data_IF_633515154617
#
_entry.id   IF_633515154617
#
_cell.length_a   1.000
_cell.length_b   1.000
_cell.length_c   1.000
_cell.angle_alpha   90.00
_cell.angle_beta   90.00
_cell.angle_gamma   90.00
#
_symmetry.space_group_name_H-M   'P 1'
#
loop_
_entity.id
_entity.type
_entity.pdbx_description
1 polymer ?
#
# COMPACT_ATOMS: atom_id res chain seq x y z
N UNK A 1 -0.31 45.82 31.63
CA UNK A 1 0.47 46.38 33.06
C UNK A 1 -0.50 44.74 33.70
N UNK A 2 0.18 44.64 34.25
CA UNK A 2 -0.05 43.10 35.49
C UNK A 2 -0.69 42.07 35.24
N UNK A 3 -0.25 41.01 35.01
CA UNK A 3 0.18 39.74 35.97
C UNK A 3 -0.70 39.29 36.89
N UNK A 4 -1.03 38.05 36.82
CA UNK A 4 -0.61 36.94 38.40
C UNK A 4 -0.93 35.83 37.56
N UNK A 5 0.00 34.85 37.62
CA UNK A 5 0.27 33.27 37.71
C UNK A 5 -0.77 32.48 38.56
N UNK A 6 -0.85 30.81 38.62
CA UNK A 6 -0.46 30.14 39.60
C UNK A 6 0.22 29.32 38.77
N UNK A 7 1.67 28.33 39.74
CA UNK A 7 2.23 27.64 39.49
C UNK A 7 2.07 25.69 39.12
N UNK A 8 2.87 25.14 39.39
CA UNK A 8 3.56 23.90 39.96
C UNK A 8 4.34 23.15 39.02
N UNK A 9 5.47 22.75 39.37
CA UNK A 9 6.70 22.03 39.26
C UNK A 9 6.47 20.50 39.35
N UNK A 10 7.61 20.28 37.87
CA UNK A 10 7.94 18.69 38.22
C UNK A 10 9.61 18.66 37.22
N UNK A 11 10.20 17.64 37.71
CA UNK A 11 11.90 17.69 36.66
C UNK A 11 11.98 16.81 35.37
N UNK A 12 12.99 16.88 34.69
CA UNK A 12 13.62 15.79 33.52
C UNK A 12 14.23 14.75 34.43
N UNK A 13 14.23 13.66 33.51
CA UNK A 13 14.95 12.51 33.78
C UNK A 13 15.90 12.69 32.39
N UNK A 14 17.32 12.52 32.63
CA UNK A 14 18.04 11.95 31.79
C UNK A 14 17.99 10.37 31.43
N UNK A 15 18.24 9.46 30.70
CA UNK A 15 19.09 8.21 30.00
C UNK A 15 20.18 8.23 30.28
N UNK A 16 21.05 7.54 31.29
CA UNK A 16 22.32 7.20 30.93
C UNK A 16 23.08 6.22 30.03
N UNK A 17 23.29 6.04 28.93
CA UNK A 17 23.71 4.94 28.23
C UNK A 17 25.31 4.53 29.37
N UNK A 18 25.26 3.02 29.52
CA UNK A 18 26.58 2.81 29.90
C UNK A 18 27.29 2.40 28.72
N UNK A 19 28.61 2.58 28.10
CA UNK A 19 29.42 2.41 27.61
C UNK A 19 30.73 1.95 28.66
N UNK A 20 31.22 0.31 28.72
CA UNK A 20 32.03 0.05 29.90
C UNK A 20 33.44 -0.08 29.01
N UNK A 21 34.13 0.63 28.56
CA UNK A 21 35.79 0.49 28.20
C UNK A 21 36.43 -0.42 29.07
N UNK A 22 37.14 -1.24 28.40
CA UNK A 22 38.82 -1.74 29.16
C UNK A 22 39.58 -1.16 28.70
N UNK A 23 40.45 -0.67 30.09
CA UNK A 23 41.54 0.22 30.27
C UNK A 23 42.53 -0.78 31.06
N UNK A 24 43.26 -0.88 29.74
CA UNK A 24 44.47 -1.85 29.88
C UNK A 24 46.00 -0.93 30.61
N UNK A 25 46.37 -1.32 31.82
CA UNK A 25 47.46 -0.54 32.24
C UNK A 25 48.61 -1.30 33.38
N UNK A 26 49.47 -1.95 32.88
CA UNK A 26 50.74 -1.53 33.56
C UNK A 26 51.05 -2.63 34.60
N UNK A 27 51.90 -3.50 33.87
CA UNK A 27 52.87 -4.33 34.70
C UNK A 27 53.71 -3.40 35.55
N UNK A 28 54.48 -3.16 36.78
CA UNK A 28 55.40 -2.23 37.20
C UNK A 28 56.16 -3.76 38.03
N UNK A 29 57.10 -4.31 37.45
CA UNK A 29 58.33 -4.87 38.24
C UNK A 29 59.09 -4.62 39.44
N UNK A 30 59.45 -5.69 40.81
CA UNK A 30 59.91 -5.16 41.82
C UNK A 30 60.67 -6.45 42.10
N UNK A 31 62.17 -6.38 42.15
CA UNK A 31 62.98 -7.35 42.34
C UNK A 31 63.77 -7.30 44.01
N UNK A 32 63.61 -8.39 44.51
CA UNK A 32 64.66 -9.05 45.73
C UNK A 32 64.57 -8.81 46.59
N UNK A 33 65.11 -9.68 47.52
CA UNK A 33 65.80 -10.88 47.70
C UNK A 33 65.62 -11.91 48.98
N UNK A 34 66.05 -12.74 48.52
CA UNK A 34 66.56 -13.83 49.88
C UNK A 34 65.58 -14.86 50.72
N UNK A 35 66.34 -16.40 50.73
CA UNK A 35 66.32 -16.87 52.12
C UNK A 35 65.36 -17.59 53.16
N UNK A 36 64.11 -18.91 52.74
CA UNK A 36 64.58 -19.35 54.20
C UNK A 36 63.95 -20.93 53.31
N UNK A 37 64.66 -22.11 53.08
CA UNK A 37 63.82 -23.33 52.68
C UNK A 37 63.69 -23.94 54.58
N UNK A 38 61.84 -24.30 53.89
CA UNK A 38 61.50 -25.27 55.04
C UNK A 38 61.05 -26.32 53.76
N UNK A 39 61.32 -27.36 54.60
CA UNK A 39 60.87 -28.72 53.82
C UNK A 39 59.11 -28.29 53.48
N UNK A 40 58.69 -28.87 52.93
CA UNK A 40 57.18 -29.08 53.28
C UNK A 40 57.33 -30.53 52.89
N UNK A 41 56.52 -31.13 53.69
CA UNK A 41 55.89 -32.64 54.29
C UNK A 41 54.93 -32.88 52.25
N UNK A 42 55.64 -33.57 51.60
CA UNK A 42 54.26 -33.95 50.27
C UNK A 42 53.31 -35.13 51.23
N UNK A 43 52.42 -34.22 51.51
CA UNK A 43 51.24 -35.28 51.98
C UNK A 43 50.42 -35.13 50.31
N UNK A 44 51.22 -36.26 49.73
CA UNK A 44 50.53 -36.63 48.83
C UNK A 44 48.91 -37.10 48.98
N UNK A 45 48.26 -35.63 48.34
CA UNK A 45 46.89 -36.31 48.24
C UNK A 45 46.50 -37.57 47.28
N UNK A 46 46.01 -38.53 48.19
CA UNK A 46 45.66 -39.55 46.48
C UNK A 46 44.25 -38.94 45.90
N UNK A 47 45.30 -38.88 44.09
CA UNK A 47 44.20 -37.98 43.37
C UNK A 47 43.32 -39.57 42.79
N UNK A 48 42.36 -39.52 43.68
CA UNK A 48 41.33 -40.76 43.19
C UNK A 48 41.27 -40.45 41.71
N UNK A 49 41.62 -41.33 40.87
CA UNK A 49 41.49 -41.33 39.74
C UNK A 49 40.17 -41.76 39.79
N UNK A 50 39.52 -40.75 38.72
CA UNK A 50 37.40 -41.38 38.20
C UNK A 50 37.75 -42.69 37.63
N UNK A 51 36.47 -43.72 38.03
CA UNK A 51 36.62 -45.18 37.58
C UNK A 51 35.80 -44.69 36.31
N UNK A 52 36.49 -45.65 35.18
CA UNK A 52 36.10 -45.25 33.78
C UNK A 52 34.15 -45.55 33.75
N UNK A 53 33.39 -46.28 34.61
CA UNK A 53 32.21 -46.21 34.77
C UNK A 53 31.68 -44.88 35.37
N UNK A 54 32.31 -43.68 36.06
CA UNK A 54 32.17 -42.20 36.34
C UNK A 54 32.20 -41.23 35.12
N UNK A 55 33.20 -41.89 34.16
CA UNK A 55 34.05 -41.05 33.08
C UNK A 55 32.40 -41.39 32.06
N UNK A 56 32.16 -42.82 31.36
CA UNK A 56 31.43 -42.80 30.60
C UNK A 56 30.25 -42.39 31.37
N UNK A 57 29.35 -42.31 32.37
CA UNK A 57 28.33 -41.41 33.35
C UNK A 57 28.36 -40.13 32.79
N UNK A 58 29.17 -39.70 32.93
CA UNK A 58 30.01 -38.29 32.87
C UNK A 58 29.44 -37.79 31.34
N UNK A 59 29.95 -38.93 30.41
CA UNK A 59 29.62 -38.31 29.02
C UNK A 59 28.54 -38.50 28.41
N UNK A 60 28.44 -39.02 28.91
CA UNK A 60 26.33 -39.83 28.52
C UNK A 60 25.27 -38.45 29.23
N UNK A 61 25.64 -37.73 30.30
CA UNK A 61 25.03 -36.80 30.67
C UNK A 61 25.07 -35.67 29.92
N UNK A 62 26.40 -35.51 29.55
CA UNK A 62 27.00 -34.38 29.37
C UNK A 62 26.40 -34.23 27.26
N UNK A 63 25.79 -35.38 26.92
CA UNK A 63 25.91 -35.56 25.52
C UNK A 63 24.48 -35.40 25.67
N UNK A 64 23.26 -35.55 26.69
CA UNK A 64 21.62 -35.38 26.68
C UNK A 64 22.18 -33.74 26.53
N UNK A 65 22.46 -33.45 27.98
CA UNK A 65 22.48 -31.77 27.92
C UNK A 65 22.44 -31.24 27.02
N UNK A 66 23.47 -31.54 26.07
CA UNK A 66 24.50 -30.85 24.55
C UNK A 66 22.58 -30.85 23.63
N UNK A 67 22.36 -31.98 23.44
CA UNK A 67 21.71 -32.49 22.44
C UNK A 67 20.15 -31.33 23.08
N UNK A 68 19.89 -31.66 24.10
CA UNK A 68 18.87 -30.31 24.48
C UNK A 68 19.11 -29.25 24.45
N UNK A 69 19.95 -28.42 24.65
CA UNK A 69 20.24 -27.25 23.91
C UNK A 69 20.55 -26.82 23.21
N UNK A 70 21.28 -27.81 21.86
CA UNK A 70 21.00 -27.47 20.57
C UNK A 70 19.29 -27.50 20.21
N UNK A 71 18.52 -28.27 20.42
CA UNK A 71 17.37 -28.18 20.39
C UNK A 71 16.46 -27.06 20.25
N UNK A 72 16.90 -26.49 21.79
CA UNK A 72 16.30 -25.70 21.61
C UNK A 72 16.74 -23.95 21.24
N UNK A 73 17.58 -24.62 20.94
CA UNK A 73 18.72 -23.12 20.25
C UNK A 73 18.07 -23.61 18.79
N UNK A 74 17.83 -24.38 18.33
CA UNK A 74 17.38 -24.95 16.92
C UNK A 74 16.29 -23.85 17.31
N UNK A 75 15.10 -24.27 17.85
CA UNK A 75 14.01 -23.72 17.95
C UNK A 75 13.72 -22.24 18.06
N UNK A 76 14.75 -21.44 19.12
CA UNK A 76 14.72 -20.11 19.18
C UNK A 76 15.06 -19.18 17.84
N UNK A 77 16.30 -20.22 17.29
CA UNK A 77 16.57 -19.61 15.79
C UNK A 77 15.46 -19.50 14.55
N UNK A 78 14.53 -20.83 14.73
CA UNK A 78 13.63 -20.92 13.73
C UNK A 78 12.45 -19.56 14.24
N UNK A 79 12.08 -19.56 15.61
CA UNK A 79 11.07 -18.35 15.73
C UNK A 79 11.75 -17.22 15.11
N UNK A 80 13.05 -16.60 15.61
CA UNK A 80 13.74 -15.41 14.98
C UNK A 80 13.19 -15.24 13.81
N UNK A 81 13.87 -16.36 13.11
CA UNK A 81 14.27 -16.40 11.36
C UNK A 81 13.06 -16.42 10.58
N UNK A 82 11.45 -16.61 11.45
CA UNK A 82 9.65 -16.77 11.21
C UNK A 82 10.08 -15.28 11.43
N UNK A 83 9.98 -14.76 12.75
CA UNK A 83 10.14 -13.47 12.67
C UNK A 83 9.91 -12.14 11.63
N UNK A 84 11.75 -12.81 11.52
CA UNK A 84 12.35 -11.24 10.76
C UNK A 84 11.94 -11.76 9.21
N UNK A 85 11.14 -12.54 8.84
CA UNK A 85 10.95 -13.32 7.58
C UNK A 85 9.32 -12.45 7.27
N UNK A 86 8.40 -12.37 7.88
CA UNK A 86 7.33 -11.36 8.51
C UNK A 86 7.52 -9.99 8.22
N UNK A 87 8.42 -9.56 8.75
CA UNK A 87 8.36 -8.24 8.80
C UNK A 87 8.73 -7.57 7.75
N UNK A 88 10.09 -8.38 7.13
CA UNK A 88 10.48 -8.01 5.06
C UNK A 88 8.79 -8.30 4.49
N UNK A 89 8.56 -9.17 4.81
CA UNK A 89 7.76 -9.59 3.62
C UNK A 89 6.25 -8.22 2.83
N UNK A 90 6.25 -7.82 3.75
CA UNK A 90 5.19 -6.37 3.60
C UNK A 90 5.90 -5.06 3.24
N UNK A 91 6.86 -5.00 3.81
CA UNK A 91 7.81 -3.64 3.39
C UNK A 91 7.10 -2.83 1.70
N UNK A 92 7.68 -3.25 1.05
CA UNK A 92 7.44 -3.29 -0.59
C UNK A 92 5.81 -3.45 -0.55
N UNK A 93 4.78 -3.67 -0.07
CA UNK A 93 3.42 -3.23 0.22
C UNK A 93 3.30 -1.96 1.02
N UNK A 94 3.82 -1.71 1.88
CA UNK A 94 3.72 -0.26 2.68
C UNK A 94 4.36 0.22 1.94
N UNK A 95 5.28 0.13 1.26
CA UNK A 95 6.04 1.77 0.12
C UNK A 95 4.88 2.32 -0.51
N UNK A 96 4.54 1.02 -1.35
CA UNK A 96 3.45 1.35 -2.39
C UNK A 96 2.16 1.86 -1.98
N UNK A 97 1.78 1.36 -0.76
CA UNK A 97 0.98 2.33 -0.21
C UNK A 97 1.02 3.27 -0.03
N UNK A 98 1.96 3.50 0.94
CA UNK A 98 2.38 5.04 1.52
C UNK A 98 2.60 5.91 0.20
N UNK A 99 2.98 5.59 -0.95
CA UNK A 99 3.68 5.95 -2.25
C UNK A 99 2.31 6.86 -3.27
N UNK A 100 1.37 5.25 -3.00
CA UNK A 100 -0.47 5.44 -3.36
C UNK A 100 -1.13 7.02 -2.59
N UNK A 101 -1.01 6.44 -1.35
CA UNK A 101 -1.57 7.69 -0.84
C UNK A 101 -1.09 8.88 -0.31
N UNK A 102 0.08 9.08 -0.55
CA UNK A 102 0.66 10.23 -0.82
C UNK A 102 0.53 11.14 -2.43
N UNK A 103 0.46 10.09 -3.31
CA UNK A 103 0.21 10.94 -4.44
C UNK A 103 -1.72 10.53 -4.50
N UNK A 104 -2.41 10.19 -4.59
CA UNK A 104 -3.81 10.31 -4.35
C UNK A 104 -4.28 11.96 -3.54
N UNK A 105 -3.81 12.43 -2.48
CA UNK A 105 -4.32 13.21 -1.69
C UNK A 105 -3.89 14.56 -2.08
N UNK A 106 -2.95 14.12 -3.44
CA UNK A 106 -2.58 15.57 -4.21
C UNK A 106 -3.25 15.34 -6.10
N UNK A 107 -4.00 14.80 -5.88
CA UNK A 107 -4.68 15.08 -6.64
C UNK A 107 -5.66 16.33 -7.61
N UNK A 108 -5.54 16.68 -8.40
CA UNK A 108 -6.18 18.30 -8.79
C UNK A 108 -7.76 17.88 -9.87
N UNK A 109 -8.51 18.60 -9.21
CA UNK A 109 -9.64 19.32 -10.29
C UNK A 109 -9.15 20.84 -9.96
N UNK A 110 -9.56 21.14 -10.90
CA UNK A 110 -9.75 22.55 -11.48
C UNK A 110 -10.20 23.62 -11.78
N UNK A 111 -12.04 23.14 -11.14
CA UNK A 111 -13.15 23.53 -11.17
C UNK A 111 -13.19 25.53 -11.39
N UNK A 112 -14.16 25.84 -12.41
CA UNK A 112 -14.11 26.87 -12.87
C UNK A 112 -15.50 27.07 -13.50
N UNK A 113 -16.17 28.77 -12.74
CA UNK A 113 -17.69 28.80 -13.17
C UNK A 113 -17.74 29.19 -15.05
N UNK A 114 -18.41 28.55 -15.43
CA UNK A 114 -18.88 28.86 -16.50
C UNK A 114 -20.74 29.23 -17.26
N UNK A 115 -20.38 29.86 -17.98
CA UNK A 115 -22.28 29.33 -18.26
C UNK A 115 -22.81 28.29 -19.03
N UNK A 116 -24.35 28.47 -18.40
CA UNK A 116 -24.52 26.83 -19.43
C UNK A 116 -25.57 27.68 -20.05
N UNK A 117 -25.46 27.16 -21.57
CA UNK A 117 -26.38 28.02 -22.49
C UNK A 117 -27.22 26.93 -22.46
N UNK A 118 -28.88 27.54 -23.11
CA UNK A 118 -29.78 26.36 -23.25
C UNK A 118 -29.46 25.84 -24.54
N UNK A 119 -29.76 24.51 -24.51
CA UNK A 119 -29.70 23.41 -25.58
C UNK A 119 -28.22 23.55 -26.10
N UNK A 120 -26.91 23.97 -24.77
CA UNK A 120 -25.43 24.47 -25.72
C UNK A 120 -25.52 25.23 -26.48
N UNK A 121 -26.40 26.20 -26.98
CA UNK A 121 -26.12 26.76 -27.95
C UNK A 121 -25.44 28.56 -27.32
N UNK A 122 -24.14 28.29 -27.81
CA UNK A 122 -23.43 29.52 -27.27
C UNK A 122 -23.60 30.81 -27.83
N UNK A 123 -24.51 30.83 -28.99
CA UNK A 123 -24.91 32.30 -29.57
C UNK A 123 -26.60 32.49 -28.87
N UNK A 124 -26.98 31.74 -27.74
CA UNK A 124 -28.33 32.27 -26.88
C UNK A 124 -27.79 32.74 -26.07
N UNK A 125 -28.88 33.57 -25.13
CA UNK A 125 -28.66 33.80 -23.52
C UNK A 125 -28.09 33.17 -22.46
N UNK A 126 -27.17 32.94 -21.71
CA UNK A 126 -26.94 32.14 -20.80
C UNK A 126 -28.31 32.10 -19.53
N UNK A 127 -28.10 30.96 -18.76
CA UNK A 127 -29.43 30.42 -18.15
C UNK A 127 -28.90 30.78 -16.83
N UNK A 128 -27.78 30.15 -16.55
CA UNK A 128 -27.20 30.42 -15.26
C UNK A 128 -25.54 30.10 -15.26
N UNK A 129 -24.95 30.35 -14.17
CA UNK A 129 -23.83 29.68 -13.96
C UNK A 129 -23.16 28.11 -13.35
N UNK A 130 -22.62 27.67 -14.07
CA UNK A 130 -22.29 26.05 -13.14
C UNK A 130 -20.74 25.80 -13.25
N UNK A 131 -20.71 24.66 -12.31
CA UNK A 131 -18.90 24.74 -12.15
C UNK A 131 -18.90 23.78 -13.49
N UNK A 132 -17.72 24.05 -13.89
CA UNK A 132 -17.27 23.01 -14.64
C UNK A 132 -15.64 23.18 -14.59
N UNK A 133 -14.84 21.63 -15.47
CA UNK A 133 -13.50 21.41 -14.70
C UNK A 133 -13.33 20.53 -16.48
N UNK A 134 -11.96 20.78 -16.75
CA UNK A 134 -11.87 19.93 -18.07
C UNK A 134 -10.88 18.55 -17.13
N UNK A 135 -10.66 18.70 -15.88
CA UNK A 135 -9.68 17.45 -15.12
C UNK A 135 -11.25 16.82 -14.92
N UNK A 136 -10.80 15.17 -14.42
CA UNK A 136 -11.58 14.03 -14.54
C UNK A 136 -10.76 13.16 -13.34
N UNK A 137 -11.91 13.14 -11.97
CA UNK A 137 -11.73 12.21 -11.27
C UNK A 137 -12.49 10.98 -11.16
N UNK A 138 -12.22 9.93 -11.37
CA UNK A 138 -13.28 8.83 -11.32
C UNK A 138 -12.55 7.54 -10.33
N UNK A 139 -13.11 6.95 -9.44
CA UNK A 139 -13.20 5.79 -8.62
C UNK A 139 -14.55 4.63 -8.55
N UNK A 140 -13.93 3.77 -8.55
CA UNK A 140 -14.91 2.61 -8.52
C UNK A 140 -14.58 1.35 -8.73
N UNK A 141 -15.61 0.33 -9.52
CA UNK A 141 -15.03 -1.40 -9.78
C UNK A 141 -14.31 -1.42 -10.66
N UNK A 142 -13.27 -2.00 -10.44
CA UNK A 142 -11.86 -2.03 -11.77
C UNK A 142 -13.02 -2.91 -12.69
N UNK A 143 -13.29 -4.40 -12.24
CA UNK A 143 -14.24 -4.78 -13.33
C UNK A 143 -15.59 -5.04 -12.90
N UNK A 144 -16.68 -5.71 -13.86
CA UNK A 144 -17.66 -5.65 -13.52
C UNK A 144 -18.83 -5.00 -12.26
N UNK A 145 -19.79 -5.09 -12.62
CA UNK A 145 -21.20 -3.93 -11.98
C UNK A 145 -21.60 -2.84 -13.12
N UNK A 146 -22.34 -2.16 -12.53
CA UNK A 146 -23.01 -1.47 -14.00
C UNK A 146 -22.07 -0.59 -15.07
N UNK A 147 -20.96 -0.01 -14.07
CA UNK A 147 -20.38 0.46 -14.59
C UNK A 147 -18.61 0.32 -14.39
N UNK A 148 -18.11 -0.33 -15.03
CA UNK A 148 -17.31 -0.58 -15.08
C UNK A 148 -16.12 0.19 -15.28
N UNK A 149 -14.85 0.68 -14.39
CA UNK A 149 -13.54 1.24 -15.19
C UNK A 149 -12.83 0.98 -15.90
N UNK A 150 -12.24 -0.12 -15.91
CA UNK A 150 -11.53 -1.09 -17.33
C UNK A 150 -12.31 -2.32 -17.71
N UNK A 151 -11.53 -2.24 -18.79
CA UNK A 151 -12.24 -3.45 -19.94
C UNK A 151 -11.62 -4.61 -19.46
N UNK A 152 -12.31 -5.54 -19.22
CA UNK A 152 -11.95 -6.99 -19.09
C UNK A 152 -11.91 -7.36 -17.53
N UNK A 153 -12.07 -8.62 -17.10
CA UNK A 153 -12.05 -9.87 -16.41
C UNK A 153 -11.22 -9.76 -14.99
N UNK A 154 -9.58 -9.16 -15.70
CA UNK A 154 -8.81 -9.55 -14.85
C UNK A 154 -8.47 -8.73 -13.57
N UNK A 155 -9.16 -7.53 -13.53
CA UNK A 155 -9.60 -6.46 -12.83
C UNK A 155 -9.79 -6.92 -11.40
N UNK A 156 -9.50 -7.49 -10.26
CA UNK A 156 -10.46 -7.15 -9.14
C UNK A 156 -10.46 -6.31 -8.36
N UNK A 157 -11.46 -5.78 -7.79
CA UNK A 157 -11.96 -5.30 -6.43
C UNK A 157 -11.86 -3.74 -7.43
N UNK A 158 -11.68 -2.65 -7.10
CA UNK A 158 -11.38 -1.20 -7.11
C UNK A 158 -10.57 -0.36 -8.14
N UNK A 159 -10.56 0.36 -8.77
CA UNK A 159 -9.62 1.69 -9.45
C UNK A 159 -9.68 2.63 -8.94
N UNK A 160 -8.99 3.70 -9.27
CA UNK A 160 -8.95 5.13 -9.42
C UNK A 160 -7.99 6.08 -10.29
N UNK A 161 -8.63 6.33 -10.91
CA UNK A 161 -8.22 7.07 -12.38
C UNK A 161 -8.05 8.91 -11.80
N UNK A 162 -7.12 9.49 -12.04
CA UNK A 162 -6.88 10.74 -11.23
C UNK A 162 -6.03 12.10 -12.55
N UNK A 163 -5.94 13.02 -12.60
CA UNK A 163 -5.12 13.94 -12.72
C UNK A 163 -4.06 14.96 -11.80
N UNK A 164 -2.87 15.23 -11.48
CA UNK A 164 -1.95 16.04 -10.85
C UNK A 164 -0.72 16.78 -11.45
N UNK A 165 -0.13 17.21 -11.25
CA UNK A 165 0.99 18.37 -11.85
C UNK A 165 1.97 17.25 -10.72
N UNK A 166 2.21 16.69 -11.68
CA UNK A 166 3.80 15.53 -11.05
C UNK A 166 5.05 15.67 -11.43
N UNK A 167 5.23 16.49 -12.79
CA UNK A 167 6.41 16.67 -13.63
C UNK A 167 7.16 15.71 -14.83
N UNK A 168 6.19 14.29 -14.76
CA UNK A 168 6.68 13.52 -15.84
C UNK A 168 6.39 13.31 -16.96
N UNK A 169 7.62 13.65 -17.83
CA UNK A 169 7.92 13.57 -19.28
C UNK A 169 8.51 12.50 -19.93
N UNK A 170 8.99 11.80 -20.74
CA UNK A 170 9.37 11.43 -21.91
C UNK A 170 10.68 11.72 -22.78
N UNK A 171 10.30 13.41 -22.57
CA UNK A 171 11.40 14.23 -23.20
C UNK A 171 12.52 14.51 -22.28
N UNK A 172 13.30 14.36 -22.70
CA UNK A 172 14.76 14.25 -21.58
C UNK A 172 15.05 15.67 -21.48
N UNK A 173 14.72 17.13 -22.31
CA UNK A 173 14.82 18.60 -22.44
C UNK A 173 13.56 18.80 -21.35
N UNK A 174 12.49 18.03 -21.11
CA UNK A 174 11.31 18.80 -20.66
C UNK A 174 11.88 18.19 -19.08
N UNK A 175 12.38 17.36 -18.37
CA UNK A 175 12.69 16.81 -17.37
C UNK A 175 13.12 18.22 -15.95
N UNK A 176 13.23 19.15 -16.51
CA UNK A 176 13.52 20.59 -15.29
C UNK A 176 11.97 20.83 -15.04
N UNK A 177 11.03 20.74 -15.80
CA UNK A 177 9.48 21.06 -15.76
C UNK A 177 8.83 20.75 -14.87
N UNK A 178 9.40 20.61 -13.03
CA UNK A 178 8.15 19.92 -12.39
C UNK A 178 6.93 20.03 -12.17
N UNK A 179 6.58 21.12 -12.66
CA UNK A 179 4.87 21.32 -12.55
C UNK A 179 3.84 20.72 -13.75
N UNK A 180 4.43 19.92 -14.70
CA UNK A 180 3.83 19.51 -16.12
C UNK A 180 2.08 18.64 -15.72
N UNK A 181 1.49 18.48 -15.89
CA UNK A 181 -0.21 17.98 -15.84
C UNK A 181 0.65 16.45 -16.25
N UNK A 182 0.02 15.43 -15.43
CA UNK A 182 0.22 14.17 -16.02
C UNK A 182 -1.13 13.25 -15.13
N UNK A 183 -1.58 12.50 -16.31
CA UNK A 183 -2.68 11.52 -15.66
C UNK A 183 -2.28 10.21 -15.12
N UNK A 184 -3.42 9.97 -13.84
CA UNK A 184 -2.12 8.61 -13.34
C UNK A 184 -3.63 7.95 -12.55
N UNK A 185 -3.15 6.29 -12.04
CA UNK A 185 -3.71 5.85 -11.65
C UNK A 185 -3.43 4.55 -10.90
N UNK A 186 -4.15 3.85 -10.35
CA UNK A 186 -3.98 2.99 -9.28
C UNK A 186 -5.32 1.35 -9.72
N UNK A 187 -4.95 0.58 -9.42
CA UNK A 187 -5.52 -0.54 -10.27
C UNK A 187 -4.90 -2.06 -10.23
N UNK A 188 -5.59 -2.82 -9.75
CA UNK A 188 -5.18 -4.22 -9.36
C UNK A 188 -5.32 -5.02 -10.63
N UNK A 189 -4.26 -5.69 -10.65
CA UNK A 189 -4.35 -6.92 -12.34
C UNK A 189 -3.73 -8.38 -11.75
N UNK A 190 -4.80 -9.00 -12.21
CA UNK A 190 -4.25 -10.76 -12.16
C UNK A 190 -3.46 -10.95 -13.99
N UNK A 191 -2.40 -11.21 -13.61
CA UNK A 191 -1.71 -11.36 -15.03
C UNK A 191 -0.15 -12.14 -15.22
N UNK A 192 -0.09 -12.57 -16.00
CA UNK A 192 1.79 -12.81 -16.16
C UNK A 192 2.96 -12.00 -16.11
N UNK A 193 3.77 -12.10 -15.54
CA UNK A 193 5.38 -10.99 -14.89
C UNK A 193 5.95 -11.40 -16.82
N UNK A 194 4.92 -11.53 -17.66
CA UNK A 194 6.31 -11.99 -18.61
C UNK A 194 6.98 -10.59 -19.66
N UNK A 195 5.54 -9.49 -19.58
CA UNK A 195 5.74 -8.65 -20.21
C UNK A 195 6.80 -7.59 -19.51
N UNK A 196 6.80 -7.89 -17.85
CA UNK A 196 7.36 -6.65 -17.02
C UNK A 196 8.87 -7.05 -16.57
N UNK A 197 9.04 -8.72 -17.03
CA UNK A 197 10.47 -9.01 -16.99
C UNK A 197 11.13 -8.53 -18.12
N UNK A 198 12.94 -8.63 -17.66
CA UNK A 198 13.53 -8.23 -18.39
C UNK A 198 13.85 -9.20 -19.98
N UNK A 199 13.98 -9.09 -21.30
CA UNK A 199 13.70 -9.53 -22.41
C UNK A 199 14.85 -11.43 -21.84
N UNK A 200 16.16 -11.19 -21.22
CA UNK A 200 16.71 -12.10 -21.26
C UNK A 200 16.54 -12.82 -20.18
N UNK A 201 15.46 -13.10 -19.35
CA UNK A 201 15.13 -13.82 -18.60
C UNK A 201 14.16 -14.47 -19.33
N UNK A 202 12.89 -13.89 -20.29
CA UNK A 202 12.09 -14.48 -21.48
C UNK A 202 12.76 -15.76 -22.31
N UNK A 203 13.71 -15.64 -22.98
CA UNK A 203 14.97 -16.00 -23.50
C UNK A 203 15.01 -17.34 -22.84
N UNK A 204 15.36 -17.48 -21.56
CA UNK A 204 15.99 -18.58 -20.59
C UNK A 204 15.20 -19.23 -20.71
N UNK A 205 14.01 -19.22 -20.95
CA UNK A 205 13.08 -20.30 -20.52
C UNK A 205 12.30 -20.51 -19.16
N UNK A 206 12.03 -19.60 -18.29
CA UNK A 206 12.24 -19.56 -17.17
C UNK A 206 10.40 -19.10 -17.30
N UNK A 207 9.43 -19.79 -16.57
CA UNK A 207 8.20 -19.95 -16.82
C UNK A 207 7.94 -18.42 -15.77
N UNK A 208 6.58 -18.05 -16.53
CA UNK A 208 5.70 -17.11 -16.51
C UNK A 208 4.88 -17.23 -15.02
N UNK A 209 4.87 -16.16 -14.19
CA UNK A 209 4.09 -15.81 -12.74
C UNK A 209 2.88 -15.28 -12.55
N UNK A 210 2.01 -15.71 -12.36
CA UNK A 210 1.07 -15.41 -12.17
C UNK A 210 0.04 -15.25 -10.87
N UNK A 211 0.31 -14.21 -11.48
CA UNK A 211 -0.02 -13.08 -9.55
C UNK A 211 -0.76 -11.71 -9.90
N UNK A 212 -1.35 -11.25 -8.65
CA UNK A 212 -2.17 -10.16 -8.18
C UNK A 212 -0.90 -8.83 -7.79
N UNK A 213 -1.04 -8.17 -8.74
CA UNK A 213 -0.27 -6.84 -8.48
C UNK A 213 -0.93 -6.12 -8.54
N UNK A 214 -0.44 -5.13 -7.93
CA UNK A 214 -1.00 -3.65 -8.03
C UNK A 214 0.05 -3.03 -8.70
N UNK A 215 -0.84 -2.36 -9.96
CA UNK A 215 -0.90 -1.59 -11.08
C UNK A 215 -0.61 -0.01 -10.74
N UNK A 216 0.53 0.77 -11.22
CA UNK A 216 0.26 2.22 -11.47
C UNK A 216 0.31 2.91 -13.00
N UNK A 217 -0.66 3.12 -13.01
CA UNK A 217 -0.75 3.99 -14.31
C UNK A 217 -0.27 5.66 -14.50
N UNK A 218 0.92 5.42 -15.23
CA UNK A 218 1.66 7.14 -15.39
C UNK A 218 1.83 7.12 -16.61
N UNK A 219 0.61 8.74 -16.78
CA UNK A 219 0.65 8.97 -18.46
C UNK A 219 1.73 10.51 -18.14
N UNK A 220 2.73 10.51 -18.77
CA UNK A 220 3.45 11.36 -19.44
C UNK A 220 2.51 12.79 -19.89
N UNK A 221 3.38 13.99 -19.71
CA UNK A 221 2.73 15.03 -20.26
C UNK A 221 2.11 14.82 -21.64
N UNK A 222 3.21 14.75 -22.77
CA UNK A 222 2.89 14.43 -24.19
C UNK A 222 2.36 13.52 -24.22
N UNK A 223 1.61 12.34 -23.72
CA UNK A 223 0.51 11.98 -24.02
C UNK A 223 -0.43 12.19 -23.25
N UNK A 224 -0.74 13.27 -22.79
CA UNK A 224 -1.90 13.48 -22.04
C UNK A 224 -3.36 13.74 -23.16
N UNK A 225 -3.99 12.87 -22.95
CA UNK A 225 -5.29 12.80 -24.14
C UNK A 225 -6.60 13.45 -23.34
N UNK A 226 -6.71 13.83 -22.24
CA UNK A 226 -7.79 14.70 -21.43
C UNK A 226 -8.06 15.84 -22.39
N UNK A 227 -7.19 16.59 -22.77
CA UNK A 227 -7.90 18.00 -23.40
C UNK A 227 -8.26 17.58 -25.22
N UNK A 228 -7.28 16.51 -25.88
CA UNK A 228 -7.63 16.14 -27.09
C UNK A 228 -8.88 15.90 -27.18
N UNK A 229 -9.63 15.02 -26.46
CA UNK A 229 -10.58 14.42 -26.35
C UNK A 229 -12.17 15.27 -26.21
N UNK A 230 -11.74 16.56 -26.67
CA UNK A 230 -12.78 17.58 -26.10
C UNK A 230 -14.13 17.11 -24.96
N UNK A 231 -13.86 16.25 -23.86
CA UNK A 231 -14.52 16.16 -22.89
C UNK A 231 -15.76 16.57 -22.06
N UNK A 232 -15.57 18.48 -22.45
CA UNK A 232 -16.57 19.09 -22.02
C UNK A 232 -17.42 19.22 -23.37
N UNK A 233 -17.20 18.86 -24.23
CA UNK A 233 -18.10 19.08 -25.47
C UNK A 233 -18.70 17.67 -26.34
N UNK A 234 -18.50 16.40 -25.71
CA UNK A 234 -18.63 15.01 -26.08
C UNK A 234 -20.28 15.33 -25.10
N UNK A 235 -21.32 15.36 -26.64
CA UNK A 235 -22.45 14.47 -25.79
C UNK A 235 -22.51 12.97 -25.83
N UNK A 236 -21.74 12.49 -24.35
CA UNK A 236 -21.67 11.19 -24.48
C UNK A 236 -22.24 10.96 -23.72
N UNK A 237 -23.27 10.19 -24.41
CA UNK A 237 -24.37 9.11 -24.12
C UNK A 237 -23.76 7.98 -23.39
N UNK A 238 -22.76 7.87 -23.19
CA UNK A 238 -21.59 6.48 -22.52
C UNK A 238 -20.27 6.95 -21.71
N UNK A 239 -20.39 6.36 -21.05
CA UNK A 239 -19.41 6.91 -20.07
C UNK A 239 -17.86 5.97 -20.55
N UNK A 240 -18.27 4.72 -21.30
CA UNK A 240 -17.26 4.28 -22.25
C UNK A 240 -15.94 5.11 -22.97
N UNK A 241 -16.94 6.01 -23.34
CA UNK A 241 -16.12 7.19 -24.40
C UNK A 241 -15.27 8.28 -23.39
N UNK A 242 -16.08 8.92 -22.50
CA UNK A 242 -15.37 9.45 -21.27
C UNK A 242 -14.09 9.08 -20.56
N UNK A 243 -14.01 7.55 -20.37
CA UNK A 243 -12.76 7.02 -19.62
C UNK A 243 -11.53 6.25 -20.58
N UNK A 244 -11.59 6.66 -22.09
CA UNK A 244 -10.67 6.84 -23.53
C UNK A 244 -8.99 7.40 -22.90
N UNK A 245 -9.46 8.03 -22.17
CA UNK A 245 -8.28 8.86 -21.47
C UNK A 245 -7.48 8.09 -20.73
N UNK A 246 -7.71 7.18 -19.79
CA UNK A 246 -7.10 6.31 -19.18
C UNK A 246 -6.86 5.02 -19.31
N UNK A 247 -8.21 4.47 -20.28
CA UNK A 247 -8.52 3.01 -20.59
C UNK A 247 -7.21 2.57 -21.89
N UNK A 248 -7.09 3.71 -22.43
CA UNK A 248 -6.26 3.38 -23.74
C UNK A 248 -4.94 3.07 -23.06
N UNK A 249 -4.18 4.04 -22.00
CA UNK A 249 -3.15 4.20 -21.48
C UNK A 249 -2.75 2.63 -20.79
N UNK A 250 -3.95 2.77 -20.09
CA UNK A 250 -3.92 1.32 -18.83
C UNK A 250 -3.83 -0.41 -19.72
N UNK A 251 -3.80 -0.08 -20.99
CA UNK A 251 -3.47 -1.73 -21.42
C UNK A 251 -2.23 -1.43 -22.18
N UNK A 252 -0.92 -0.05 -22.10
CA UNK A 252 0.27 0.11 -22.45
C UNK A 252 0.65 -0.38 -21.50
N UNK A 253 1.99 -1.31 -21.85
CA UNK A 253 2.95 -1.57 -20.61
C UNK A 253 3.97 -1.03 -19.94
N UNK A 254 4.18 0.16 -21.15
CA UNK A 254 5.17 1.18 -20.93
C UNK A 254 4.64 2.16 -19.71
N UNK A 255 3.15 2.51 -19.78
CA UNK A 255 2.83 3.58 -19.12
C UNK A 255 1.90 2.60 -17.89
N UNK A 256 1.55 1.88 -17.61
CA UNK A 256 1.13 0.77 -16.56
C UNK A 256 2.18 -0.16 -15.89
N UNK A 257 2.89 0.42 -14.65
CA UNK A 257 3.98 -0.56 -13.89
C UNK A 257 3.21 -1.10 -12.80
N UNK A 258 4.25 -2.35 -12.62
CA UNK A 258 3.87 -3.22 -11.09
C UNK A 258 4.50 -1.99 -9.99
N UNK A 259 3.92 -1.50 -9.48
CA UNK A 259 4.10 -1.07 -8.11
C UNK A 259 4.28 -1.93 -6.78
N UNK A 260 3.46 -3.24 -6.88
CA UNK A 260 3.25 -4.00 -5.94
C UNK A 260 3.13 -5.69 -6.05
N UNK A 261 3.42 -6.54 -5.87
CA UNK A 261 3.19 -7.81 -5.93
C UNK A 261 2.21 -8.05 -4.79
N UNK A 262 1.51 -9.65 -4.66
CA UNK A 262 0.58 -9.69 -4.08
C UNK A 262 -0.20 -9.41 -3.32
N UNK A 263 -0.99 -8.49 -4.13
CA UNK A 263 -2.11 -7.22 -3.71
C UNK A 263 -3.53 -7.76 -4.54
N UNK A 264 -4.09 -8.13 -3.46
CA UNK A 264 -5.41 -9.21 -3.87
C UNK A 264 -6.73 -8.19 -3.99
N UNK A 265 -6.93 -7.22 -3.48
CA UNK A 265 -8.05 -6.14 -3.48
C UNK A 265 -7.47 -4.72 -2.91
N UNK A 266 -7.99 -4.24 -3.29
CA UNK A 266 -8.10 -2.55 -3.24
C UNK A 266 -9.28 -2.25 -3.50
N UNK A 267 -9.52 -1.43 -2.33
CA UNK A 267 -11.28 -0.47 -1.60
C UNK A 267 -10.91 0.39 -1.96
N UNK A 268 -11.68 1.22 -2.10
CA UNK A 268 -11.70 2.73 -2.87
C UNK A 268 -13.05 3.38 -1.97
N UNK A 269 -13.40 4.36 -1.02
CA UNK A 269 -14.33 4.52 -0.57
C UNK A 269 -14.56 6.12 -0.36
N UNK A 270 -15.19 6.75 -1.30
CA UNK A 270 -15.43 8.22 -1.30
C UNK A 270 -16.50 8.70 -0.08
N UNK A 271 -15.90 9.50 0.60
CA UNK A 271 -16.46 9.99 2.05
C UNK A 271 -16.53 11.15 2.15
N UNK A 272 -17.58 11.88 3.01
CA UNK A 272 -18.29 13.28 2.98
C UNK A 272 -18.49 13.03 4.84
N UNK A 273 -18.88 14.42 5.22
CA UNK A 273 -19.14 14.51 6.41
C UNK A 273 -20.99 14.97 6.32
N UNK A 274 -21.63 14.15 7.03
CA UNK A 274 -22.77 14.17 6.93
C UNK A 274 -23.16 15.86 8.21
N UNK A 275 -24.40 16.41 8.39
CA UNK A 275 -24.47 17.47 9.20
C UNK A 275 -23.84 17.58 10.64
N UNK A 276 -24.27 15.93 11.31
CA UNK A 276 -23.87 15.92 12.63
C UNK A 276 -21.73 15.56 12.54
N UNK A 277 -21.35 15.48 11.89
CA UNK A 277 -19.90 15.47 11.57
C UNK A 277 -19.72 14.45 11.20
N UNK A 278 -20.78 13.28 10.88
CA UNK A 278 -20.02 12.51 11.09
C UNK A 278 -19.54 12.12 9.57
N UNK A 279 -19.02 10.59 9.07
CA UNK A 279 -18.33 9.80 7.87
C UNK A 279 -19.57 9.40 7.54
N UNK A 280 -19.81 10.04 5.71
CA UNK A 280 -20.62 9.25 5.17
C UNK A 280 -20.75 9.16 3.66
N UNK A 281 -21.13 7.54 3.23
CA UNK A 281 -20.71 6.93 1.67
C UNK A 281 -21.71 7.96 0.83
N UNK A 282 -22.30 9.12 1.28
CA UNK A 282 -23.29 9.47 0.18
C UNK A 282 -22.92 9.60 -1.13
N UNK A 283 -21.83 10.31 -1.00
CA UNK A 283 -21.14 10.69 -2.28
C UNK A 283 -21.16 9.26 -3.34
N UNK A 284 -20.54 7.79 -3.14
CA UNK A 284 -20.50 6.69 -3.37
C UNK A 284 -21.08 5.92 -3.03
N UNK A 285 -22.73 5.96 -2.66
CA UNK A 285 -23.42 4.38 -2.18
C UNK A 285 -22.71 2.79 -2.57
N UNK A 286 -22.47 2.58 -4.36
CA UNK A 286 -22.26 1.56 -5.07
C UNK A 286 -20.46 2.05 -4.89
N UNK A 287 -20.01 2.34 -4.02
CA UNK A 287 -18.02 3.02 -4.50
C UNK A 287 -17.85 3.54 -5.43
N UNK A 288 -18.72 3.68 -6.70
CA UNK A 288 -18.67 4.37 -8.12
C UNK A 288 -18.88 5.83 -7.46
N UNK A 289 -17.48 6.54 -8.01
CA UNK A 289 -17.47 8.24 -7.92
C UNK A 289 -17.02 8.35 -9.04
N UNK A 290 -17.48 9.69 -9.90
CA UNK A 290 -17.13 10.06 -11.16
C UNK A 290 -17.91 11.59 -10.97
N UNK A 291 -16.50 12.35 -11.26
CA UNK A 291 -16.77 13.85 -11.51
C UNK A 291 -17.32 14.57 -12.83
N UNK A 292 -17.95 13.69 -13.49
CA UNK A 292 -18.45 13.75 -14.89
C UNK A 292 -19.41 13.09 -15.62
N UNK A 293 -20.35 12.02 -13.91
CA UNK A 293 -20.83 11.37 -14.65
C UNK A 293 -22.32 11.85 -14.85
N UNK A 294 -22.77 13.38 -14.68
CA UNK A 294 -23.90 14.04 -14.84
C UNK A 294 -23.56 14.23 -16.60
N UNK A 295 -23.07 13.66 -17.10
CA UNK A 295 -22.59 13.73 -18.76
C UNK A 295 -23.47 12.63 -19.35
N UNK A 296 -23.40 11.30 -18.37
CA UNK A 296 -24.62 10.23 -19.10
C UNK A 296 -25.11 9.76 -17.64
N UNK A 297 -25.62 10.26 -16.56
CA UNK A 297 -26.22 9.72 -15.55
C UNK A 297 -27.29 10.69 -15.10
N UNK A 298 -28.62 10.90 -15.12
CA UNK A 298 -29.08 11.92 -15.10
C UNK A 298 -29.52 11.61 -13.02
N UNK A 299 -29.16 12.08 -12.43
CA UNK A 299 -29.36 11.78 -11.07
C UNK A 299 -28.76 13.27 -10.22
N UNK A 300 -29.50 13.44 -8.67
CA UNK A 300 -29.04 14.52 -8.14
C UNK A 300 -27.54 13.81 -7.64
N UNK A 301 -27.22 12.90 -7.50
CA UNK A 301 -25.74 12.60 -6.83
C UNK A 301 -24.80 13.12 -8.09
N UNK A 302 -25.24 12.76 -9.61
CA UNK A 302 -24.19 13.64 -10.49
C UNK A 302 -24.12 14.76 -10.75
N UNK A 303 -25.35 15.22 -10.51
CA UNK A 303 -25.26 17.21 -10.22
C UNK A 303 -24.32 17.37 -9.08
N UNK A 304 -24.47 16.73 -7.85
CA UNK A 304 -23.79 16.65 -6.63
C UNK A 304 -22.45 17.13 -6.61
N UNK A 305 -22.07 16.14 -7.07
CA UNK A 305 -20.70 15.80 -7.68
C UNK A 305 -19.88 15.94 -8.91
N UNK A 306 -21.04 16.44 -9.62
CA UNK A 306 -19.90 17.34 -10.82
C UNK A 306 -18.68 18.26 -10.60
N UNK A 307 -17.77 18.10 -11.07
CA UNK A 307 -16.56 18.86 -11.17
C UNK A 307 -15.91 18.68 -9.96
N UNK A 308 -16.39 17.85 -8.93
CA UNK A 308 -15.60 18.30 -7.71
C UNK A 308 -14.90 16.89 -7.21
N UNK A 309 -14.35 17.17 -6.28
CA UNK A 309 -13.17 16.09 -5.62
C UNK A 309 -14.06 15.12 -4.48
N UNK A 310 -14.36 14.43 -4.09
CA UNK A 310 -14.27 13.99 -3.18
C UNK A 310 -13.94 14.58 -1.74
N UNK A 311 -14.00 15.19 -0.72
CA UNK A 311 -13.39 15.38 0.73
C UNK A 311 -12.78 14.43 1.16
N UNK A 312 -13.13 13.11 1.45
CA UNK A 312 -12.33 11.98 1.78
C UNK A 312 -12.06 10.95 0.61
N UNK A 313 -10.92 9.87 0.84
CA UNK A 313 -11.22 8.83 0.40
C UNK A 313 -10.37 8.00 1.65
N UNK A 314 -11.30 7.07 1.65
CA UNK A 314 -10.48 5.94 2.73
C UNK A 314 -9.92 4.69 1.72
N UNK A 315 -9.04 4.19 1.96
CA UNK A 315 -8.43 3.24 1.00
C UNK A 315 -8.08 2.25 1.83
N UNK A 316 -8.30 1.41 1.06
CA UNK A 316 -7.92 -0.23 2.07
C UNK A 316 -7.43 -1.10 0.71
N UNK A 317 -5.78 -1.95 1.69
CA UNK A 317 -5.33 -2.65 0.70
C UNK A 317 -5.41 -3.63 1.58
N UNK A 318 -5.36 -4.91 0.63
CA UNK A 318 -5.10 -6.10 1.13
C UNK A 318 -4.32 -7.09 0.61
N UNK A 319 -2.94 -7.44 1.23
CA UNK A 319 -1.45 -8.21 0.56
C UNK A 319 -1.62 -9.58 0.98
N UNK A 320 -1.20 -10.48 0.89
CA UNK A 320 -0.98 -11.83 0.86
C UNK A 320 0.79 -11.82 1.17
N UNK A 321 1.31 -13.02 2.19
CA UNK A 321 2.50 -13.27 1.87
C UNK A 321 2.93 -14.06 0.98
N UNK A 322 3.85 -14.55 0.57
CA UNK A 322 4.61 -14.87 -0.38
C UNK A 322 4.56 -16.59 -0.50
N UNK A 323 4.41 -16.27 0.40
CA UNK A 323 4.04 -18.26 0.88
C UNK A 323 2.86 -18.71 0.09
N UNK A 324 1.65 -17.91 0.38
CA UNK A 324 0.16 -17.60 0.24
C UNK A 324 0.01 -17.64 -0.92
N UNK A 325 0.83 -16.43 -1.60
CA UNK A 325 0.45 -15.93 -3.16
C UNK A 325 1.47 -17.30 -3.97
N UNK A 326 2.92 -18.15 -3.37
CA UNK A 326 2.82 -19.14 -4.33
C UNK A 326 2.01 -20.27 -4.04
N UNK A 327 1.43 -20.50 -3.18
CA UNK A 327 0.34 -21.89 -3.03
C UNK A 327 -0.53 -21.57 -4.00
N UNK A 328 -1.00 -20.13 -4.03
CA UNK A 328 -1.99 -19.90 -4.99
C UNK A 328 -1.36 -20.07 -6.44
N UNK A 329 -0.47 -19.36 -6.67
CA UNK A 329 -0.13 -19.86 -7.99
C UNK A 329 0.38 -21.65 -8.60
N UNK A 330 0.63 -22.21 -7.39
CA UNK A 330 0.57 -23.84 -7.49
C UNK A 330 -0.39 -24.75 -7.84
N UNK A 331 -1.56 -23.69 -7.21
CA UNK A 331 -2.86 -24.45 -7.38
C UNK A 331 -4.05 -24.34 -8.06
N UNK A 332 -3.53 -22.82 -9.04
CA UNK A 332 -4.55 -22.29 -9.95
C UNK A 332 -3.40 -21.84 -11.16
N UNK A 333 -2.45 -21.87 -11.14
CA UNK A 333 -1.53 -21.72 -12.66
C UNK A 333 -1.76 -20.60 -13.72
N UNK A 334 -2.29 -20.49 -14.46
CA UNK A 334 -2.48 -19.47 -15.11
C UNK A 334 -3.96 -18.57 -14.88
N UNK A 335 -5.00 -19.86 -14.21
CA UNK A 335 -6.25 -19.12 -13.74
C UNK A 335 -6.28 -18.21 -12.92
N UNK A 336 -7.16 -17.11 -12.56
CA UNK A 336 -7.56 -16.22 -11.55
C UNK A 336 -8.39 -17.07 -10.48
N UNK A 337 -7.07 -16.95 -9.36
CA UNK A 337 -8.19 -17.89 -8.05
C UNK A 337 -9.36 -17.41 -7.44
N UNK A 338 -10.19 -18.20 -7.19
CA UNK A 338 -11.35 -17.74 -6.49
C UNK A 338 -11.53 -17.66 -5.18
N UNK A 339 -11.60 -16.15 -4.70
CA UNK A 339 -10.71 -15.46 -3.29
C UNK A 339 -11.96 -15.27 -2.25
N UNK A 340 -13.14 -15.71 -3.49
CA UNK A 340 -15.05 -15.42 -2.88
C UNK A 340 -15.13 -13.52 -2.54
N UNK A 341 -13.77 -12.89 -3.46
CA UNK A 341 -13.95 -11.34 -2.93
C UNK A 341 -15.30 -10.71 -3.97
N UNK A 342 -15.76 -11.47 -5.40
CA UNK A 342 -15.93 -10.55 -6.69
C UNK A 342 -17.22 -10.34 -6.01
N UNK A 343 -18.03 -11.00 -5.34
CA UNK A 343 -19.25 -9.92 -4.93
C UNK A 343 -19.32 -9.10 -3.86
N UNK A 344 -18.22 -8.81 -3.03
CA UNK A 344 -17.66 -8.18 -2.17
C UNK A 344 -17.77 -6.53 -2.30
N UNK A 345 -17.55 -5.73 -1.70
CA UNK A 345 -17.83 -3.97 -1.74
C UNK A 345 -18.79 -3.81 -3.09
N UNK A 346 -19.78 -3.87 -3.33
CA UNK A 346 -20.66 -3.61 -3.95
C UNK A 346 -21.79 -2.39 -3.55
N UNK A 347 -21.63 -2.47 -2.19
CA UNK A 347 -22.25 -1.64 -1.16
C UNK A 347 -21.52 -1.19 -0.20
N UNK A 348 -21.26 0.63 0.11
CA UNK A 348 -20.75 1.03 0.48
C UNK A 348 -21.02 0.98 2.18
N UNK A 349 -22.41 0.66 2.78
CA UNK A 349 -22.82 0.97 4.17
C UNK A 349 -22.24 -0.18 4.29
N UNK A 350 -22.01 -1.62 3.51
CA UNK A 350 -21.81 -3.06 3.93
C UNK A 350 -20.51 -3.28 3.96
N UNK A 351 -19.51 -2.01 3.98
CA UNK A 351 -17.90 -2.02 4.31
C UNK A 351 -17.72 -3.03 5.05
N UNK A 352 -17.73 -3.20 6.69
CA UNK A 352 -17.76 -3.64 7.82
C UNK A 352 -18.28 -5.43 7.23
N UNK A 353 -19.57 -5.60 6.90
CA UNK A 353 -19.65 -6.74 6.40
C UNK A 353 -18.80 -7.72 5.62
N UNK A 354 -18.70 -6.69 4.46
CA UNK A 354 -17.78 -7.30 3.29
C UNK A 354 -16.63 -7.38 3.85
N UNK A 355 -15.59 -6.74 4.51
CA UNK A 355 -14.36 -6.94 5.14
C UNK A 355 -14.55 -8.54 6.25
N UNK A 356 -15.55 -8.63 7.02
CA UNK A 356 -15.53 -9.79 7.86
C UNK A 356 -15.62 -10.92 6.71
N UNK A 357 -16.58 -10.86 5.89
CA UNK A 357 -16.52 -12.18 4.83
C UNK A 357 -15.26 -12.12 4.32
N UNK A 358 -14.82 -11.28 3.60
CA UNK A 358 -13.55 -11.25 2.97
C UNK A 358 -12.64 -11.81 3.80
N UNK A 359 -12.51 -11.61 5.06
CA UNK A 359 -11.14 -12.36 5.74
C UNK A 359 -11.38 -13.86 6.33
N UNK A 360 -12.88 -14.19 6.45
CA UNK A 360 -13.56 -15.57 6.58
C UNK A 360 -13.18 -16.29 5.27
N UNK A 361 -13.08 -15.84 4.38
CA UNK A 361 -13.17 -16.45 3.18
C UNK A 361 -11.50 -16.79 2.66
N UNK A 362 -10.68 -15.78 3.04
CA UNK A 362 -9.23 -16.24 3.05
C UNK A 362 -8.36 -16.79 4.43
N UNK A 363 -8.98 -16.60 5.31
CA UNK A 363 -8.81 -17.68 6.59
C UNK A 363 -8.82 -19.14 6.37
N UNK A 364 -10.20 -19.58 5.70
CA UNK A 364 -10.97 -20.65 5.45
C UNK A 364 -10.06 -21.15 4.34
N UNK A 365 -9.22 -20.90 3.48
CA UNK A 365 -8.52 -21.18 2.31
C UNK A 365 -6.95 -21.25 2.91
N UNK A 366 -6.39 -20.88 3.95
CA UNK A 366 -5.95 -20.85 4.85
C UNK A 366 -4.57 -19.88 4.64
N UNK A 367 -5.03 -19.10 3.88
CA UNK A 367 -4.13 -17.90 3.19
C UNK A 367 -3.51 -16.49 4.57
N UNK A 368 -2.31 -16.46 4.70
CA UNK A 368 -1.85 -15.23 5.45
C UNK A 368 -2.49 -14.40 4.74
N UNK A 369 -2.67 -12.80 5.29
CA UNK A 369 -3.32 -11.66 4.54
C UNK A 369 -2.84 -10.29 5.55
N UNK A 370 -2.70 -9.28 5.19
CA UNK A 370 -2.48 -8.19 6.09
C UNK A 370 -3.15 -7.14 5.47
N UNK A 371 -4.15 -6.44 6.15
CA UNK A 371 -5.24 -4.97 5.95
C UNK A 371 -4.40 -4.04 6.45
N UNK A 372 -4.43 -3.06 5.28
CA UNK A 372 -4.32 -1.47 5.44
C UNK A 372 -4.83 -1.11 4.78
N UNK A 373 -5.44 0.26 5.90
CA UNK A 373 -6.42 1.07 6.14
C UNK A 373 -5.65 2.00 6.27
N UNK A 374 -6.31 3.86 5.37
CA UNK A 374 -6.15 4.71 5.84
C UNK A 374 -7.30 5.55 4.88
N UNK A 375 -7.26 6.66 5.95
CA UNK A 375 -8.65 7.91 5.02
C UNK A 375 -7.63 8.90 5.06
N UNK A 376 -7.47 9.30 3.61
CA UNK A 376 -6.72 10.62 3.19
C UNK A 376 -7.81 11.93 3.15
N UNK A 377 -7.72 13.08 3.56
CA UNK A 377 -8.40 14.38 2.68
C UNK A 377 -7.41 14.61 1.23
N UNK A 378 -8.28 15.10 0.60
CA UNK A 378 -8.24 15.37 -0.99
C UNK A 378 -7.93 17.10 -0.64
N UNK A 379 -6.30 17.75 -0.67
CA UNK A 379 -6.21 18.92 -0.33
C UNK A 379 -7.23 19.40 -1.69
N UNK A 380 -7.30 19.47 -2.48
CA UNK A 380 -8.26 20.20 -3.49
C UNK A 380 -9.65 20.25 -3.88
N UNK A 381 -10.16 19.27 -3.04
CA UNK A 381 -11.82 19.10 -2.90
C UNK A 381 -12.05 20.34 -1.72
N UNK A 382 -13.04 20.82 -3.02
CA UNK A 382 -13.94 22.30 -2.80
C UNK A 382 -15.43 21.90 -2.43
N UNK A 383 -15.75 21.47 -1.24
CA UNK A 383 -17.20 21.63 -0.44
C UNK A 383 -18.13 22.65 -0.27
N UNK A 384 -18.79 23.40 -0.97
CA UNK A 384 -19.11 24.41 0.32
C UNK A 384 -20.89 23.68 0.65
N UNK A 385 -21.03 23.68 2.10
CA UNK A 385 -21.80 23.38 3.16
C UNK A 385 -23.45 24.35 2.81
N UNK A 386 -23.40 24.60 1.58
CA UNK A 386 -24.81 25.35 1.53
C UNK A 386 -25.46 24.80 0.31
N UNK A 387 -26.03 23.85 0.29
CA UNK A 387 -27.84 23.20 -0.71
C UNK A 387 -28.94 23.16 0.13
#
# INVERSE_FOLDING_TARGET
MTLRSPSKTTPPFPIRCRSAGLSWSTWKKKSRPFFAHQPFKNQRMKARAFTLIELLLSITIMSIVLATATSMLSTSLNQLRASEGTFGQFQETLAAFESMTNRIATCQIKPFYDYEYPGGNTAGVPTKYELQSDLHFVSGLASGGTTSLLAGANYPSHAVFFQGTYGITQNTEWQGLGNLLNSWGYFIEFGSDATNRATFLTTSGIAPRFRYRLKELQVPAEDLKIYANNLSGINTSSASNLYSWFRVPSADPAKARTLAENIIAMIITPLTTNSSGALSNELAPSYHYDSRSYQYASSNLANRTRHRLPPMLRITLVALDENSAAKLEEENGSSVPELGIESLFTTASKYQEDIAAMEASLNAQQLRYRIFTSTIRLRNARWTNTY
#
